data_IF_515636029149
#
_entry.id   IF_515636029149
#
_cell.length_a   1.000
_cell.length_b   1.000
_cell.length_c   1.000
_cell.angle_alpha   90.00
_cell.angle_beta   90.00
_cell.angle_gamma   90.00
#
_symmetry.space_group_name_H-M   'P 1'
#
loop_
_entity.id
_entity.type
_entity.pdbx_description
1 polymer ?
#
# COMPACT_ATOMS: atom_id res chain seq x y z
N UNK A 1 30.51 13.13 7.97
CA UNK A 1 29.79 13.89 6.99
C UNK A 1 29.57 12.95 5.74
N UNK A 2 28.73 12.27 6.01
CA UNK A 2 27.89 10.82 5.66
C UNK A 2 27.97 11.63 3.71
N UNK A 3 28.20 10.47 3.01
CA UNK A 3 27.41 10.71 1.44
C UNK A 3 26.07 10.75 2.01
N UNK A 4 25.82 12.19 0.83
CA UNK A 4 24.47 12.46 0.30
C UNK A 4 23.80 11.16 -0.15
N UNK A 5 22.56 11.00 0.05
CA UNK A 5 21.80 10.03 -0.64
C UNK A 5 21.70 10.52 -1.89
N UNK A 6 22.06 9.21 -3.05
CA UNK A 6 21.99 9.46 -4.19
C UNK A 6 21.03 10.18 -4.43
N UNK A 7 20.62 11.35 -5.71
CA UNK A 7 18.96 11.51 -5.98
C UNK A 7 18.47 10.00 -6.81
N UNK A 8 17.30 9.53 -7.29
CA UNK A 8 17.05 8.57 -7.67
C UNK A 8 15.49 9.17 -8.59
N UNK A 9 14.78 10.17 -7.81
CA UNK A 9 13.83 10.90 -8.39
C UNK A 9 12.27 10.03 -8.82
N UNK A 10 11.76 9.80 -9.46
CA UNK A 10 10.42 9.16 -9.16
C UNK A 10 10.12 8.56 -10.95
N UNK A 11 9.76 7.50 -11.09
CA UNK A 11 8.71 6.77 -12.46
C UNK A 11 7.02 7.12 -12.42
N UNK A 12 6.99 6.73 -13.40
CA UNK A 12 5.71 6.19 -13.97
C UNK A 12 5.47 5.20 -14.46
N UNK A 13 4.23 4.77 -13.06
CA UNK A 13 3.73 3.61 -13.24
C UNK A 13 2.50 2.86 -13.61
N UNK A 14 2.14 1.73 -14.42
CA UNK A 14 0.44 1.76 -14.53
C UNK A 14 -0.32 1.31 -13.71
N UNK A 15 -1.25 1.17 -13.35
CA UNK A 15 -2.20 0.67 -12.66
C UNK A 15 -3.44 0.73 -13.42
N UNK A 16 -4.54 -0.79 -12.88
CA UNK A 16 -5.49 -0.91 -13.53
C UNK A 16 -6.66 0.11 -13.17
N UNK A 17 -6.93 0.48 -13.99
CA UNK A 17 -8.46 1.48 -14.05
C UNK A 17 -9.85 0.83 -13.23
N UNK A 18 -10.21 1.83 -12.52
CA UNK A 18 -11.46 1.31 -11.91
C UNK A 18 -12.36 2.06 -11.27
N UNK A 19 -13.47 2.72 -11.69
CA UNK A 19 -14.14 3.83 -11.29
C UNK A 19 -13.13 5.05 -11.04
N UNK A 20 -13.27 5.90 -10.49
CA UNK A 20 -12.24 7.22 -10.07
C UNK A 20 -10.81 6.56 -10.09
N UNK A 21 -10.34 5.39 -9.31
CA UNK A 21 -8.80 4.88 -9.16
C UNK A 21 -7.77 5.49 -10.37
N UNK A 22 -6.83 5.90 -10.61
CA UNK A 22 -5.70 6.22 -11.36
C UNK A 22 -5.62 5.23 -11.81
N UNK A 23 -5.08 5.25 -13.62
CA UNK A 23 -4.48 4.19 -14.07
C UNK A 23 -2.68 3.92 -14.85
N UNK A 24 -2.29 5.34 -13.74
CA UNK A 24 -1.09 5.53 -13.52
C UNK A 24 -1.14 6.41 -12.28
N UNK A 25 0.92 6.19 -11.69
CA UNK A 25 0.23 7.02 -10.54
C UNK A 25 2.31 7.09 -10.78
N UNK A 26 2.68 8.04 -9.71
CA UNK A 26 3.85 8.36 -9.68
C UNK A 26 4.65 6.91 -8.36
N UNK A 27 5.93 7.09 -8.63
CA UNK A 27 6.19 5.95 -7.79
C UNK A 27 7.92 6.69 -7.22
N UNK A 28 8.49 6.11 -6.33
CA UNK A 28 10.07 6.16 -6.47
C UNK A 28 10.52 5.08 -7.43
N UNK A 29 11.85 5.88 -7.53
CA UNK A 29 12.09 5.45 -9.38
C UNK A 29 12.76 3.79 -8.77
N UNK A 30 13.90 3.85 -7.89
CA UNK A 30 14.74 2.65 -7.71
C UNK A 30 13.55 1.53 -7.05
N UNK A 31 12.25 2.19 -6.71
CA UNK A 31 10.96 0.49 -6.14
C UNK A 31 9.81 0.71 -7.80
N UNK A 32 10.43 1.19 -8.89
CA UNK A 32 9.12 1.00 -9.99
C UNK A 32 9.46 -0.71 -10.09
N UNK A 33 10.69 -1.25 -10.69
CA UNK A 33 10.63 -2.12 -11.11
C UNK A 33 10.10 -3.42 -9.92
N UNK A 34 9.92 -3.64 -8.41
CA UNK A 34 9.60 -4.23 -7.51
C UNK A 34 7.89 -4.10 -7.79
N UNK A 35 7.38 -2.97 -7.95
CA UNK A 35 5.87 -2.51 -8.75
C UNK A 35 5.51 -3.34 -9.70
N UNK A 36 6.30 -3.03 -10.64
CA UNK A 36 6.19 -3.74 -11.99
C UNK A 36 6.14 -5.56 -12.25
N UNK A 37 6.69 -5.97 -11.23
CA UNK A 37 6.91 -7.32 -10.82
C UNK A 37 5.31 -7.70 -10.29
N UNK A 38 5.07 -7.29 -9.03
CA UNK A 38 3.82 -7.35 -8.56
C UNK A 38 2.08 -7.15 -9.46
N UNK A 39 2.85 -6.31 -9.76
CA UNK A 39 1.26 -5.58 -11.38
C UNK A 39 1.46 -6.66 -12.20
N UNK A 40 2.49 -7.33 -12.52
CA UNK A 40 2.44 -8.28 -13.45
C UNK A 40 1.77 -9.76 -13.03
N UNK A 41 2.20 -9.96 -12.13
CA UNK A 41 2.19 -11.14 -11.56
C UNK A 41 0.52 -11.44 -10.91
N UNK A 42 0.02 -10.07 -10.99
CA UNK A 42 -1.37 -10.06 -10.54
C UNK A 42 -2.35 -10.13 -11.77
N UNK A 43 -2.03 -9.28 -12.52
CA UNK A 43 -2.39 -9.38 -14.06
C UNK A 43 -2.37 -11.02 -14.73
N UNK A 44 -1.06 -11.45 -14.70
CA UNK A 44 -0.72 -13.05 -14.99
C UNK A 44 -1.99 -13.85 -14.39
N UNK A 45 -2.22 -13.83 -13.05
CA UNK A 45 -3.28 -14.31 -12.16
C UNK A 45 -4.94 -14.28 -12.40
N UNK A 46 -4.85 -13.18 -13.24
CA UNK A 46 -6.34 -12.96 -13.32
C UNK A 46 -7.20 -11.47 -12.39
N UNK A 47 -6.38 -11.40 -11.94
CA UNK A 47 -6.86 -10.23 -10.80
C UNK A 47 -6.29 -8.34 -11.39
N UNK A 48 -6.44 -7.93 -10.92
CA UNK A 48 -6.54 -5.98 -11.19
C UNK A 48 -5.52 -5.84 -9.93
N UNK A 49 -4.71 -4.79 -10.03
CA UNK A 49 -3.89 -4.07 -9.09
C UNK A 49 -4.60 -2.46 -9.47
N UNK A 50 -5.54 -1.97 -8.87
CA UNK A 50 -5.95 -0.70 -8.77
C UNK A 50 -5.23 0.36 -7.96
N UNK A 51 -5.38 1.40 -7.90
CA UNK A 51 -4.53 2.61 -7.43
C UNK A 51 -5.75 3.87 -6.67
N UNK A 52 -4.74 4.74 -5.85
CA UNK A 52 -5.24 5.59 -5.04
C UNK A 52 -4.59 6.78 -5.14
N UNK A 53 -3.39 5.81 -5.70
CA UNK A 53 -1.71 6.79 -5.70
C UNK A 53 -0.82 6.41 -5.05
N UNK A 54 0.51 7.66 -4.90
CA UNK A 54 1.23 6.92 -4.15
C UNK A 54 2.32 8.54 -3.62
N UNK A 55 2.72 8.82 -4.38
CA UNK A 55 3.83 9.99 -4.23
C UNK A 55 2.60 11.24 -3.56
N UNK A 56 2.90 11.73 -2.38
CA UNK A 56 2.32 12.93 -1.69
C UNK A 56 3.26 14.15 -1.68
N UNK A 57 2.65 15.25 -2.20
CA UNK A 57 3.34 16.45 -2.29
C UNK A 57 3.71 16.73 -1.09
N UNK A 58 5.04 17.21 -1.54
CA UNK A 58 5.69 17.67 0.32
C UNK A 58 4.44 19.17 0.76
N UNK A 59 4.11 19.97 0.39
CA UNK A 59 2.75 20.91 0.79
C UNK A 59 1.48 20.30 1.10
N UNK A 60 1.48 19.14 1.00
CA UNK A 60 0.03 18.91 1.82
C UNK A 60 0.03 18.49 3.25
N UNK A 61 -1.40 19.50 3.53
CA UNK A 61 -1.18 20.15 4.63
C UNK A 61 -1.55 18.72 5.99
N UNK A 62 -0.94 18.77 7.22
CA UNK A 62 -0.85 17.78 7.82
C UNK A 62 -2.41 17.59 8.67
N UNK A 63 -2.63 16.43 8.44
CA UNK A 63 -4.19 16.18 9.65
C UNK A 63 -3.93 15.34 10.21
N UNK A 64 -4.94 15.07 11.43
CA UNK A 64 -5.20 13.77 12.33
C UNK A 64 -4.77 12.53 11.26
N UNK A 65 -5.51 12.30 9.94
CA UNK A 65 -5.36 11.44 9.11
C UNK A 65 -4.29 11.21 8.32
N UNK A 66 -3.38 12.14 8.24
CA UNK A 66 -2.46 12.68 7.42
C UNK A 66 -0.73 12.65 7.73
N UNK A 67 -0.07 11.33 8.39
CA UNK A 67 0.93 12.48 9.35
C UNK A 67 2.28 13.18 8.36
N UNK A 68 2.96 13.94 9.09
CA UNK A 68 3.96 14.67 8.59
C UNK A 68 5.58 13.61 8.05
N UNK A 69 5.52 12.18 8.48
CA UNK A 69 6.15 10.77 8.70
C UNK A 69 5.79 9.74 7.78
N UNK A 70 4.66 10.59 6.83
CA UNK A 70 4.22 9.39 5.79
C UNK A 70 5.46 8.94 4.85
N UNK A 71 5.08 7.35 4.44
CA UNK A 71 6.28 7.22 3.66
C UNK A 71 5.74 7.46 2.26
N UNK A 72 4.33 7.74 2.02
CA UNK A 72 4.14 8.52 0.68
C UNK A 72 4.90 10.02 0.14
N UNK A 73 5.50 10.75 1.27
CA UNK A 73 6.47 11.42 0.81
C UNK A 73 7.47 11.26 -0.07
N UNK A 74 8.16 10.24 0.77
CA UNK A 74 8.92 9.54 0.08
C UNK A 74 8.95 8.45 -1.49
N UNK A 75 8.19 8.21 -1.70
CA UNK A 75 7.37 7.36 -2.87
C UNK A 75 7.64 5.70 -3.02
N UNK A 76 7.53 5.61 -1.55
CA UNK A 76 7.95 4.34 -0.71
C UNK A 76 6.20 3.95 -0.13
N UNK A 77 5.11 4.36 -0.51
CA UNK A 77 4.03 3.81 -0.23
C UNK A 77 3.00 4.35 -1.80
N UNK A 78 2.17 3.00 -1.50
CA UNK A 78 1.06 2.57 -2.68
C UNK A 78 -0.17 2.71 -2.04
N UNK A 79 -1.37 3.41 -2.50
CA UNK A 79 -2.92 2.78 -2.07
C UNK A 79 -3.44 1.97 -2.82
N UNK A 80 -4.46 0.77 -2.88
CA UNK A 80 -5.26 0.44 -3.64
C UNK A 80 -6.07 1.82 -3.46
N UNK A 81 -7.01 1.38 -5.13
CA UNK A 81 -8.33 2.15 -4.96
C UNK A 81 -9.51 2.04 -3.64
N UNK A 82 -9.92 3.00 -2.73
CA UNK A 82 -10.41 2.31 -1.83
C UNK A 82 -11.91 1.93 -1.92
N UNK A 83 -12.52 2.16 -3.08
CA UNK A 83 -13.76 1.79 -3.81
C UNK A 83 -13.37 0.11 -4.38
N UNK A 84 -12.65 -0.44 -4.09
CA UNK A 84 -12.52 -1.90 -4.61
C UNK A 84 -12.45 -3.18 -3.29
N UNK A 85 -12.64 -2.78 -1.79
CA UNK A 85 -13.20 -3.34 -1.48
C UNK A 85 -13.42 -2.98 -0.42
N UNK A 86 -14.54 -4.09 0.26
CA UNK A 86 -15.17 -3.81 1.78
C UNK A 86 -16.94 -2.80 1.69
N UNK A 87 -16.87 -2.33 0.09
CA UNK A 87 -17.81 -1.38 -0.24
C UNK A 87 -19.22 -2.63 -0.15
N UNK A 88 -19.35 -3.37 -0.76
CA UNK A 88 -20.06 -4.49 -1.41
C UNK A 88 -19.77 -6.29 -1.76
N UNK A 89 -20.57 -7.11 -2.49
CA UNK A 89 -20.75 -8.61 -2.30
C UNK A 89 -19.99 -8.54 -4.34
N UNK A 90 -19.96 -7.70 -4.92
CA UNK A 90 -19.42 -7.39 -6.05
C UNK A 90 -18.02 -7.01 -6.47
N UNK A 91 -17.08 -6.79 -4.78
CA UNK A 91 -15.86 -5.92 -5.35
C UNK A 91 -14.49 -6.91 -5.44
N UNK A 92 -13.58 -6.10 -6.55
CA UNK A 92 -12.74 -7.06 -6.83
C UNK A 92 -11.73 -7.66 -5.75
N UNK A 93 -11.56 -6.83 -4.55
CA UNK A 93 -11.20 -7.27 -3.82
C UNK A 93 -11.88 -7.71 -2.11
N UNK A 94 -11.40 -9.03 -1.39
CA UNK A 94 -12.15 -9.60 -0.65
C UNK A 94 -10.73 -9.46 0.50
N UNK A 95 -11.42 -8.57 2.00
CA UNK A 95 -10.39 -7.97 2.80
C UNK A 95 -11.35 -8.71 4.04
N UNK A 96 -10.10 -9.59 4.20
CA UNK A 96 -10.19 -10.35 5.40
C UNK A 96 -9.32 -10.30 6.91
N UNK A 97 -9.59 -10.28 7.99
CA UNK A 97 -8.92 -10.16 9.43
C UNK A 97 -7.89 -11.30 9.02
N UNK A 98 -7.00 -10.56 9.83
CA UNK A 98 -5.44 -11.25 9.64
C UNK A 98 -4.67 -10.96 10.98
N UNK A 99 -5.06 -10.95 11.79
CA UNK A 99 -4.27 -11.18 13.11
C UNK A 99 -4.21 -9.59 13.56
N UNK A 100 -3.36 -9.23 14.19
CA UNK A 100 -3.05 -7.55 14.76
C UNK A 100 -4.23 -7.96 16.24
N UNK A 101 -4.07 -6.52 17.26
CA UNK A 101 -5.08 -6.31 18.12
C UNK A 101 -5.90 -5.59 17.47
N UNK A 102 -6.92 -5.66 18.59
CA UNK A 102 -7.67 -5.09 18.08
C UNK A 102 -8.40 -3.57 17.45
N UNK A 103 -7.79 -3.10 18.43
CA UNK A 103 -7.36 -0.95 18.05
C UNK A 103 -6.42 -0.79 16.98
N UNK A 104 -6.06 -2.00 16.42
CA UNK A 104 -4.79 -1.82 15.51
C UNK A 104 -4.73 -2.99 14.42
N UNK A 105 -6.12 -3.69 13.62
CA UNK A 105 -5.96 -5.31 13.06
C UNK A 105 -5.29 -4.69 11.60
N UNK A 106 -4.89 -5.97 11.33
CA UNK A 106 -3.86 -5.83 10.55
C UNK A 106 -5.40 -6.98 9.17
N UNK A 107 -5.13 -6.46 8.04
CA UNK A 107 -5.53 -6.75 6.68
C UNK A 107 -5.21 -7.73 5.83
N UNK A 108 -6.03 -8.86 5.18
CA UNK A 108 -5.01 -9.60 4.26
C UNK A 108 -6.57 -9.03 3.09
N UNK A 109 -5.71 -8.78 1.82
CA UNK A 109 -6.47 -8.97 1.04
C UNK A 109 -6.20 -9.96 -0.29
N UNK A 110 -7.39 -10.46 -0.68
CA UNK A 110 -7.59 -11.51 -1.56
C UNK A 110 -8.17 -10.98 -2.83
N UNK A 111 -7.47 -10.84 -4.04
CA UNK A 111 -8.28 -10.33 -5.42
C UNK A 111 -8.36 -11.81 -6.60
N UNK A 112 -9.95 -10.83 -6.59
CA UNK A 112 -10.53 -11.69 -7.55
C UNK A 112 -9.78 -12.49 -8.78
N UNK A 113 -10.15 -13.57 -9.03
CA UNK A 113 -9.08 -14.29 -10.59
C UNK A 113 -10.46 -14.25 -11.19
N UNK A 114 -10.30 -13.80 -12.49
CA UNK A 114 -11.36 -13.45 -13.62
C UNK A 114 -10.96 -13.73 -14.78
N UNK A 115 -9.93 -13.59 -14.92
CA UNK A 115 -9.21 -13.57 -16.35
C UNK A 115 -7.35 -14.28 -16.33
N UNK A 116 -7.29 -15.36 -15.62
CA UNK A 116 -5.92 -15.73 -15.72
C UNK A 116 -5.54 -16.62 -17.02
N UNK A 117 -3.85 -15.77 -17.09
CA UNK A 117 -3.34 -15.67 -18.56
C UNK A 117 -2.42 -17.00 -18.17
N UNK A 118 -2.94 -18.20 -18.37
CA UNK A 118 -2.47 -19.44 -18.51
C UNK A 118 -1.24 -19.81 -18.80
N UNK A 119 -0.66 -18.59 -19.88
CA UNK A 119 0.34 -19.15 -20.89
C UNK A 119 1.23 -18.23 -20.13
N UNK A 120 1.07 -17.21 -19.19
CA UNK A 120 1.91 -15.83 -18.80
C UNK A 120 3.15 -16.91 -17.64
N UNK A 121 4.95 -16.50 -17.62
CA UNK A 121 5.59 -17.15 -17.30
C UNK A 121 5.65 -16.78 -16.06
N UNK A 122 4.22 -16.14 -15.25
CA UNK A 122 4.16 -15.45 -13.96
C UNK A 122 3.14 -15.93 -13.53
N UNK A 123 2.22 -16.79 -14.42
CA UNK A 123 0.89 -17.36 -14.02
C UNK A 123 1.74 -18.75 -12.67
N UNK A 124 0.60 -18.91 -11.51
CA UNK A 124 1.17 -20.25 -10.55
C UNK A 124 -0.30 -20.04 -10.55
N UNK A 125 -0.78 -21.49 -10.71
CA UNK A 125 -1.94 -21.97 -10.58
C UNK A 125 -2.14 -22.36 -8.95
N UNK A 126 -0.97 -22.69 -8.09
CA UNK A 126 -0.63 -23.49 -6.65
C UNK A 126 -1.12 -21.65 -6.17
N UNK A 127 -1.34 -20.62 -6.48
CA UNK A 127 -1.47 -19.64 -5.94
C UNK A 127 -3.02 -19.27 -5.44
N UNK A 128 -3.71 -19.78 -7.09
CA UNK A 128 -5.41 -19.71 -6.72
C UNK A 128 -6.01 -20.60 -5.97
N UNK A 129 -6.71 -19.72 -4.89
CA UNK A 129 -7.73 -20.49 -3.88
C UNK A 129 -9.62 -20.54 -4.57
N UNK A 130 -9.67 -21.20 -4.65
CA UNK A 130 -11.09 -21.66 -4.78
C UNK A 130 -11.84 -22.36 -4.03
N UNK A 131 -13.01 -21.86 -3.35
CA UNK A 131 -14.13 -22.07 -2.53
C UNK A 131 -14.91 -21.06 -1.89
N UNK A 132 -15.32 -21.35 -1.01
CA UNK A 132 -16.66 -20.18 -0.17
C UNK A 132 -14.92 -19.21 1.01
N UNK A 133 -15.15 -18.00 0.53
CA UNK A 133 -14.24 -16.86 1.24
C UNK A 133 -15.18 -15.89 2.06
N UNK A 134 -14.85 -16.07 3.55
CA UNK A 134 -15.20 -14.94 4.10
C UNK A 134 -14.69 -13.66 4.28
N UNK A 135 -15.68 -12.40 3.82
CA UNK A 135 -14.95 -11.34 3.76
C UNK A 135 -15.68 -10.40 4.81
N UNK A 136 -14.57 -9.20 5.02
CA UNK A 136 -15.56 -8.18 5.83
C UNK A 136 -16.27 -6.81 4.90
N UNK A 137 -16.92 -6.48 5.03
CA UNK A 137 -17.86 -5.46 4.96
C UNK A 137 -18.22 -4.43 5.10
N UNK A 138 -17.50 -3.02 5.47
CA UNK A 138 -17.16 -2.19 6.21
C UNK A 138 -18.56 -1.57 7.06
N UNK A 139 -19.11 -1.07 7.53
CA UNK A 139 -20.08 -0.92 8.44
C UNK A 139 -19.62 0.99 9.55
N UNK A 140 -19.93 2.00 9.17
CA UNK A 140 -19.79 2.74 10.07
C UNK A 140 -20.68 2.71 11.43
N UNK A 141 -19.32 3.09 12.50
CA UNK A 141 -19.89 2.42 13.81
C UNK A 141 -20.04 0.99 14.34
N UNK A 142 -19.99 0.20 13.69
CA UNK A 142 -20.15 -1.51 13.74
C UNK A 142 -18.61 -1.80 13.59
N UNK A 143 -17.80 -0.99 12.54
CA UNK A 143 -16.30 -1.66 12.22
C UNK A 143 -16.33 -2.37 10.58
N UNK A 144 -17.07 -3.64 10.82
CA UNK A 144 -17.16 -4.50 9.63
C UNK A 144 -18.45 -5.58 9.69
N UNK A 145 -18.98 -5.71 9.05
CA UNK A 145 -19.99 -7.18 9.04
C UNK A 145 -18.98 -8.02 8.37
N UNK A 146 -19.14 -9.60 8.24
CA UNK A 146 -18.79 -10.62 7.80
C UNK A 146 -19.53 -11.44 6.70
N UNK A 147 -19.49 -11.29 5.33
CA UNK A 147 -20.48 -12.24 4.03
C UNK A 147 -19.48 -13.26 3.72
N UNK A 148 -20.30 -14.18 2.65
CA UNK A 148 -19.41 -14.98 2.60
C UNK A 148 -19.63 -15.26 0.88
N UNK A 149 -19.10 -15.79 -0.10
CA UNK A 149 -19.66 -15.68 -0.96
C UNK A 149 -18.36 -16.58 -2.26
N UNK A 150 -18.96 -17.83 -3.10
CA UNK A 150 -17.52 -19.02 -3.46
C UNK A 150 -17.33 -17.67 -4.72
N UNK A 151 -15.70 -18.13 -4.85
CA UNK A 151 -14.66 -17.39 -5.57
C UNK A 151 -13.89 -18.32 -6.08
N UNK A 152 -12.83 -17.70 -7.11
CA UNK A 152 -11.65 -18.79 -7.23
C UNK A 152 -10.56 -16.91 -7.13
N UNK A 153 -9.64 -17.08 -6.10
CA UNK A 153 -9.24 -15.81 -6.00
C UNK A 153 -7.68 -15.99 -5.47
N UNK A 154 -7.05 -15.03 -5.09
CA UNK A 154 -5.28 -15.44 -4.61
C UNK A 154 -4.96 -14.25 -3.50
N UNK A 155 -4.28 -14.52 -2.51
CA UNK A 155 -3.76 -13.47 -1.44
C UNK A 155 -3.02 -12.25 -2.46
N UNK A 156 -3.71 -10.98 -2.47
CA UNK A 156 -3.43 -10.39 -3.12
C UNK A 156 -1.98 -9.41 -2.12
N UNK A 157 -2.08 -9.30 -1.05
CA UNK A 157 -1.03 -8.90 0.29
C UNK A 157 -0.05 -9.96 -0.20
N UNK A 158 0.08 -11.22 -0.22
CA UNK A 158 1.22 -12.13 -0.43
C UNK A 158 2.22 -12.07 -1.66
N UNK A 159 1.20 -11.47 -2.50
CA UNK A 159 2.21 -11.52 -3.87
C UNK A 159 2.56 -9.62 -3.53
N UNK A 160 2.21 -9.28 -3.28
CA UNK A 160 2.61 -7.58 -2.60
C UNK A 160 4.05 -7.75 -2.28
N UNK A 161 3.68 -8.84 -0.48
CA UNK A 161 4.62 -9.10 0.33
C UNK A 161 5.96 -9.63 -0.51
N UNK A 162 5.98 -10.53 -1.60
CA UNK A 162 6.65 -11.21 -2.53
C UNK A 162 7.69 -10.64 -2.96
N UNK A 163 7.13 -9.59 -3.49
CA UNK A 163 8.11 -8.02 -3.75
C UNK A 163 8.58 -7.13 -2.82
N UNK A 164 8.33 -7.30 -2.16
CA UNK A 164 8.50 -5.76 -1.14
C UNK A 164 7.77 -5.08 -0.62
N UNK A 165 6.34 -5.21 -0.42
CA UNK A 165 5.24 -4.55 -0.56
C UNK A 165 4.77 -5.22 0.62
N UNK A 166 4.39 -4.18 2.00
CA UNK A 166 4.09 -4.87 2.96
C UNK A 166 3.18 -4.19 3.26
N UNK A 167 2.05 -4.56 4.07
CA UNK A 167 0.64 -3.63 4.28
C UNK A 167 1.10 -3.23 5.53
N UNK A 168 -0.01 -2.20 5.91
CA UNK A 168 -0.05 -1.53 7.25
C UNK A 168 -0.80 -2.10 8.48
N UNK A 169 -1.27 -1.75 9.63
CA UNK A 169 -2.41 -1.98 10.59
C UNK A 169 -3.14 -1.24 10.31
N UNK A 170 -4.08 -0.81 11.01
CA UNK A 170 -5.45 -0.29 10.82
C UNK A 170 -4.74 0.84 12.19
N UNK A 171 -5.73 2.11 11.62
CA UNK A 171 -5.64 3.20 12.82
C UNK A 171 -6.91 2.81 13.78
N UNK A 172 -6.68 3.55 14.94
CA UNK A 172 -7.00 2.96 16.29
C UNK A 172 -8.43 3.30 15.80
N UNK A 173 -8.80 4.38 15.29
CA UNK A 173 -10.67 5.03 14.81
C UNK A 173 -10.64 4.09 13.53
N UNK A 174 -10.30 3.17 13.47
CA UNK A 174 -10.93 2.47 12.05
C UNK A 174 -12.12 1.30 12.50
N UNK A 175 -13.37 1.63 13.18
CA UNK A 175 -14.59 1.41 13.49
C UNK A 175 -15.55 2.74 13.43
N UNK A 176 -15.00 3.59 13.09
CA UNK A 176 -15.87 5.36 13.17
C UNK A 176 -15.08 5.25 11.76
N UNK A 177 -14.28 5.49 10.89
CA UNK A 177 -13.81 5.99 10.12
C UNK A 177 -12.94 4.81 9.41
N UNK A 178 -13.27 4.68 7.82
CA UNK A 178 -13.23 3.52 6.93
C UNK A 178 -12.02 4.12 6.36
N UNK A 179 -11.60 5.44 6.18
CA UNK A 179 -10.23 5.58 5.66
C UNK A 179 -8.92 5.54 6.89
N UNK A 180 -9.46 4.76 7.99
CA UNK A 180 -8.40 4.27 9.26
C UNK A 180 -8.27 2.84 9.02
N UNK A 181 -8.93 2.03 8.48
CA UNK A 181 -8.83 0.59 7.69
C UNK A 181 -7.46 0.64 7.20
N UNK A 182 -6.84 0.92 6.44
CA UNK A 182 -6.02 0.92 5.73
C UNK A 182 -5.48 -0.40 5.20
N UNK A 183 -6.73 -0.85 4.66
CA UNK A 183 -6.22 -2.44 4.25
C UNK A 183 -5.74 -2.30 2.72
N UNK A 184 -6.07 -1.20 2.39
CA UNK A 184 -5.44 -0.69 0.61
C UNK A 184 -3.76 -0.09 0.66
N UNK A 185 -3.19 0.15 1.91
CA UNK A 185 -2.16 0.61 2.32
C UNK A 185 -1.17 -0.18 1.90
N UNK A 186 0.26 -0.13 1.63
CA UNK A 186 1.81 -0.74 1.24
C UNK A 186 2.53 -0.52 1.17
N UNK A 187 3.04 -0.38 2.01
CA UNK A 187 4.94 0.30 1.98
C UNK A 187 6.15 -1.09 1.76
N UNK A 188 7.19 0.25 1.54
CA UNK A 188 8.26 -0.36 0.79
C UNK A 188 9.56 -0.47 1.62
N UNK A 189 10.12 -1.10 2.42
CA UNK A 189 10.78 -0.77 3.63
C UNK A 189 12.45 -1.25 3.39
N UNK A 190 12.55 -1.49 2.35
CA UNK A 190 14.37 -2.35 1.93
C UNK A 190 14.71 -1.21 1.92
N UNK A 191 16.07 -1.19 2.52
CA UNK A 191 17.02 -0.10 2.98
C UNK A 191 16.87 0.78 3.86
N UNK A 192 15.84 1.03 4.83
CA UNK A 192 15.15 1.55 5.89
C UNK A 192 15.83 0.41 7.38
N UNK A 193 16.96 1.47 7.85
CA UNK A 193 17.65 0.94 9.02
C UNK A 193 16.96 1.03 10.00
N UNK A 194 16.67 0.65 11.19
CA UNK A 194 15.89 1.49 12.11
C UNK A 194 17.30 1.75 12.75
N UNK A 195 16.66 3.42 13.48
CA UNK A 195 17.52 4.09 14.45
C UNK A 195 18.76 4.99 13.52
N UNK A 196 18.83 5.00 12.35
CA UNK A 196 20.10 4.87 11.69
C UNK A 196 19.51 5.38 10.37
N UNK A 197 18.43 5.44 9.35
CA UNK A 197 17.55 5.76 8.50
C UNK A 197 16.84 7.33 8.63
N UNK A 198 17.24 8.52 8.30
CA UNK A 198 16.14 9.62 8.78
C UNK A 198 15.45 9.94 7.26
N UNK A 199 14.15 10.63 8.14
CA UNK A 199 13.13 11.00 6.89
C UNK A 199 13.60 12.20 6.11
N UNK A 200 14.19 12.68 6.34
CA UNK A 200 14.64 13.84 5.32
C UNK A 200 15.75 13.56 4.45
N UNK A 201 16.56 12.46 4.82
CA UNK A 201 17.43 11.58 3.85
C UNK A 201 16.66 10.89 2.41
N UNK A 202 15.73 10.09 3.20
CA UNK A 202 15.00 9.88 1.96
C UNK A 202 14.15 10.78 1.21
N UNK A 203 13.45 11.96 1.53
CA UNK A 203 13.19 13.20 0.90
C UNK A 203 13.99 13.49 -0.63
N UNK A 204 14.82 13.55 0.34
CA UNK A 204 16.18 14.02 -0.70
C UNK A 204 16.36 13.34 -1.80
N UNK A 205 16.13 11.65 -2.06
CA UNK A 205 16.26 11.11 -3.34
C UNK A 205 15.31 11.25 -3.98
N UNK A 206 14.28 12.16 -3.20
CA UNK A 206 13.10 12.30 -4.51
C UNK A 206 12.59 13.34 -4.68
N UNK A 207 12.92 14.18 -3.77
CA UNK A 207 12.35 15.65 -3.72
C UNK A 207 13.54 16.63 -4.11
N UNK A 208 14.05 17.72 -5.20
CA UNK A 208 14.93 18.58 -4.56
C UNK A 208 15.26 19.39 -3.55
N UNK A 209 16.24 19.64 -3.22
CA UNK A 209 16.73 19.77 -1.39
C UNK A 209 15.98 21.01 -0.90
N UNK A 210 16.03 22.15 -1.73
CA UNK A 210 15.61 23.13 -1.67
C UNK A 210 13.79 22.79 -1.13
N UNK A 211 13.48 22.27 -1.58
CA UNK A 211 12.25 21.69 -1.08
C UNK A 211 11.64 21.37 0.33
N UNK A 212 12.44 19.98 0.19
CA UNK A 212 12.39 19.41 1.50
C UNK A 212 13.00 20.34 2.61
N UNK A 213 14.11 21.53 2.42
CA UNK A 213 14.86 21.73 3.50
C UNK A 213 12.79 23.41 3.95
N UNK A 214 12.54 23.53 3.20
CA UNK A 214 11.53 23.87 2.80
C UNK A 214 9.67 23.37 3.39
N UNK A 215 9.68 22.52 3.17
CA UNK A 215 8.64 21.25 3.88
C UNK A 215 7.89 21.67 4.93
N UNK A 216 8.55 21.86 6.04
CA UNK A 216 8.08 21.85 7.87
C UNK A 216 7.85 20.50 7.97
N UNK A 217 8.00 19.26 7.23
CA UNK A 217 8.29 17.94 7.87
C UNK A 217 9.46 17.28 8.46
N UNK A 218 8.99 16.57 9.46
CA UNK A 218 9.80 16.34 10.61
C UNK A 218 11.32 15.73 10.26
N UNK A 219 11.64 16.58 9.46
CA UNK A 219 13.04 15.96 8.38
C UNK A 219 14.31 14.95 9.22
N UNK A 220 14.01 15.72 10.84
CA UNK A 220 14.86 14.63 11.95
C UNK A 220 14.30 13.47 12.29
N UNK A 221 13.00 13.32 12.02
CA UNK A 221 12.73 11.12 12.31
C UNK A 221 13.30 10.39 11.41
N UNK A 222 13.65 9.35 12.25
CA UNK A 222 14.54 8.24 11.94
C UNK A 222 13.32 7.17 12.00
N UNK A 223 13.86 6.45 11.01
CA UNK A 223 12.74 4.50 10.87
C UNK A 223 13.10 3.76 12.37
N UNK A 224 11.92 3.42 12.31
CA UNK A 224 11.35 2.70 13.95
C UNK A 224 10.80 1.78 13.45
N UNK A 225 10.98 0.91 11.99
CA UNK A 225 10.84 -0.69 11.52
C UNK A 225 9.65 -0.38 10.85
N UNK A 226 8.67 -0.21 11.78
CA UNK A 226 7.37 0.33 11.07
C UNK A 226 6.97 2.03 10.33
N UNK A 227 7.52 2.91 11.13
CA UNK A 227 7.05 4.35 10.62
C UNK A 227 8.12 5.10 11.05
N UNK A 228 8.29 6.39 10.39
CA UNK A 228 9.53 7.55 11.09
C UNK A 228 8.90 8.20 12.29
N UNK A 229 9.92 8.08 13.48
CA UNK A 229 9.47 8.83 14.71
C UNK A 229 10.50 9.54 14.71
N UNK A 230 10.46 10.49 16.27
CA UNK A 230 11.52 10.91 17.15
C UNK A 230 13.21 10.11 17.16
N UNK A 231 13.92 10.43 16.86
CA UNK A 231 15.20 10.05 17.81
C UNK A 231 14.76 9.39 18.95
N UNK A 232 15.33 8.30 19.47
CA UNK A 232 15.48 7.79 20.67
C UNK A 232 17.14 8.76 21.53
#
# INVERSE_FOLDING_TARGET
MGERPGFVGLDTVPADRYGEGYPRFHLRADLAGAYLRAYRQVRALGGVLTSSGAIRALSAEVTPGRSSTSLHYTGRAIDLYLRTGMQGPDDPYLVARDGGPDEAPLWKVYCVSSTPETDHPLYDESLLLQGEMEYALWTAGEGYRTARRRVVCFSLTDVLAAHGWQRIPSRPEWRTSYPSVEWWHFQHHAGLVPGETRFGDELERVWPAERVAASGLELGAVWRGLSFGPPE
#
